data_IF_714920456764
#
_entry.id   IF_714920456764
#
_cell.length_a   1.000
_cell.length_b   1.000
_cell.length_c   1.000
_cell.angle_alpha   90.00
_cell.angle_beta   90.00
_cell.angle_gamma   90.00
#
_symmetry.space_group_name_H-M   'P 1'
#
loop_
_entity.id
_entity.type
_entity.pdbx_description
1 polymer ?
#
# COMPACT_ATOMS: atom_id res chain seq x y z
N UNK A 1 -3.41 -23.84 7.39
CA UNK A 1 -3.97 -22.45 6.30
C UNK A 1 -2.96 -21.19 7.02
N UNK A 2 -2.47 -20.86 5.77
CA UNK A 2 -1.21 -19.76 5.91
C UNK A 2 -1.84 -18.43 6.59
N UNK A 3 -1.48 -17.89 7.49
CA UNK A 3 -1.49 -17.18 8.62
C UNK A 3 -1.47 -15.43 7.53
N UNK A 4 -0.92 -15.59 6.65
CA UNK A 4 -0.41 -14.48 5.83
C UNK A 4 -0.79 -14.78 4.24
N UNK A 5 -1.10 -13.67 3.15
CA UNK A 5 -1.61 -13.79 2.37
C UNK A 5 -0.34 -13.91 1.16
N UNK A 6 -0.39 -13.89 -0.02
CA UNK A 6 0.41 -13.30 -1.20
C UNK A 6 1.11 -12.12 -1.14
N UNK A 7 2.16 -12.19 -1.44
CA UNK A 7 2.97 -10.75 -1.78
C UNK A 7 2.23 -10.60 -3.16
N UNK A 8 1.58 -8.99 -2.97
CA UNK A 8 1.19 -8.50 -4.09
C UNK A 8 1.95 -7.16 -4.62
N UNK A 9 1.85 -6.71 -5.92
CA UNK A 9 2.26 -5.48 -6.04
C UNK A 9 1.32 -4.87 -6.59
N UNK A 10 1.67 -3.40 -5.34
CA UNK A 10 0.89 -2.08 -6.03
C UNK A 10 1.69 -0.61 -6.48
N UNK A 11 1.39 -1.24 -8.11
CA UNK A 11 2.58 -0.27 -8.63
C UNK A 11 1.80 1.06 -8.88
N UNK A 12 2.84 2.09 -8.66
CA UNK A 12 2.69 3.64 -8.55
C UNK A 12 3.56 3.93 -10.13
N UNK A 13 2.49 4.09 -11.05
CA UNK A 13 2.95 4.60 -12.24
C UNK A 13 3.73 5.54 -12.09
N UNK A 14 5.10 5.96 -12.70
CA UNK A 14 5.88 7.38 -13.04
C UNK A 14 5.07 8.55 -13.68
N UNK A 15 4.59 9.34 -12.99
CA UNK A 15 3.59 10.55 -13.03
C UNK A 15 3.04 10.34 -12.28
N UNK A 16 2.50 9.43 -11.80
CA UNK A 16 1.58 9.57 -10.47
C UNK A 16 1.86 9.44 -9.11
N UNK A 17 0.55 9.68 -8.18
CA UNK A 17 0.95 9.62 -6.90
C UNK A 17 0.32 8.19 -6.40
N UNK A 18 -0.28 7.31 -6.91
CA UNK A 18 -1.33 6.56 -6.29
C UNK A 18 -1.12 5.17 -7.32
N UNK A 19 -1.53 4.03 -6.72
CA UNK A 19 -1.60 2.42 -7.38
C UNK A 19 -2.55 2.42 -7.53
N UNK A 20 -2.57 1.25 -8.36
CA UNK A 20 -3.60 0.57 -8.86
C UNK A 20 -4.14 -0.11 -7.90
N UNK A 21 -5.36 -0.38 -7.88
CA UNK A 21 -6.86 -1.64 -6.88
C UNK A 21 -5.58 -2.56 -6.63
N UNK A 22 -5.39 -2.78 -5.43
CA UNK A 22 -4.55 -4.12 -4.95
C UNK A 22 -5.99 -4.65 -4.40
N UNK A 23 -6.47 -6.07 -5.32
CA UNK A 23 -7.27 -7.11 -4.68
C UNK A 23 -6.52 -8.37 -3.38
N UNK A 24 -6.92 -8.09 -2.50
CA UNK A 24 -6.18 -9.20 -0.94
C UNK A 24 -6.54 -10.40 -1.21
N UNK A 25 -7.87 -10.86 -2.25
CA UNK A 25 -8.23 -11.80 -2.29
C UNK A 25 -9.75 -12.34 -0.81
N UNK A 26 -8.77 -11.19 0.41
CA UNK A 26 -9.85 -12.07 1.73
C UNK A 26 -9.58 -10.55 2.46
N UNK A 27 -10.53 -10.64 3.21
CA UNK A 27 -10.44 -9.95 4.75
C UNK A 27 -9.29 -10.20 5.76
N UNK A 28 -8.30 -9.57 5.49
CA UNK A 28 -7.22 -9.13 6.59
C UNK A 28 -7.28 -8.11 7.38
N UNK A 29 -7.04 -8.64 8.98
CA UNK A 29 -6.91 -7.31 9.80
C UNK A 29 -5.65 -6.31 10.01
N UNK A 30 -4.49 -6.80 9.09
CA UNK A 30 -3.28 -5.78 9.03
C UNK A 30 -2.56 -6.21 7.53
N UNK A 31 -1.86 -5.38 7.40
CA UNK A 31 -1.33 -5.50 5.74
C UNK A 31 -0.07 -4.93 6.20
N UNK A 32 0.81 -5.83 5.51
CA UNK A 32 2.28 -5.64 5.46
C UNK A 32 2.86 -4.92 4.56
N UNK A 33 3.99 -4.10 4.27
CA UNK A 33 4.13 -3.19 3.25
C UNK A 33 5.33 -2.45 3.27
N UNK A 34 6.07 -3.54 2.02
CA UNK A 34 7.72 -2.64 1.51
C UNK A 34 7.94 -2.06 0.64
N UNK A 35 8.50 -0.98 0.78
CA UNK A 35 7.62 0.39 -0.43
C UNK A 35 9.65 0.50 -0.62
N UNK A 36 9.52 0.26 -2.00
CA UNK A 36 11.19 0.81 -2.52
C UNK A 36 11.37 1.97 -2.63
N UNK A 37 12.66 2.29 -2.96
CA UNK A 37 13.43 4.02 -2.41
C UNK A 37 12.39 4.36 -3.73
N UNK A 38 11.83 5.61 -2.61
CA UNK A 38 11.06 6.57 -3.74
C UNK A 38 11.73 8.23 -4.00
N UNK A 39 11.56 8.58 -4.80
CA UNK A 39 12.11 9.59 -5.28
C UNK A 39 12.38 10.92 -4.33
N UNK A 40 11.16 11.18 -3.39
CA UNK A 40 11.75 12.06 -2.29
C UNK A 40 10.92 11.69 -1.19
N UNK A 41 11.31 12.70 0.17
CA UNK A 41 10.49 12.24 1.24
C UNK A 41 9.34 12.40 0.74
N UNK A 42 8.36 10.85 1.03
CA UNK A 42 7.02 10.73 0.93
C UNK A 42 6.12 10.31 1.83
N UNK A 43 5.03 10.68 2.46
CA UNK A 43 4.08 10.40 3.09
C UNK A 43 3.38 8.96 2.53
N UNK A 44 3.90 7.86 2.70
CA UNK A 44 2.78 6.65 2.27
C UNK A 44 1.72 6.93 2.96
N UNK A 45 0.61 6.56 2.16
CA UNK A 45 -0.88 6.23 2.90
C UNK A 45 -1.80 5.02 2.60
N UNK A 46 -2.13 4.35 2.94
CA UNK A 46 -3.25 3.60 2.40
C UNK A 46 -4.75 3.85 2.34
N UNK A 47 -5.39 3.65 1.16
CA UNK A 47 -6.54 3.75 0.91
C UNK A 47 -6.97 2.80 0.69
N UNK A 48 -8.41 1.88 1.56
CA UNK A 48 -9.43 1.32 1.15
C UNK A 48 -10.75 1.26 1.26
N UNK A 49 -11.27 0.05 -0.08
CA UNK A 49 -12.65 0.59 -0.23
C UNK A 49 -13.39 -1.11 0.48
N UNK A 50 -14.78 -1.01 0.25
CA UNK A 50 -15.36 -2.50 1.09
C UNK A 50 -15.71 -3.16 -0.66
N UNK A 51 -15.32 -2.47 -1.36
CA UNK A 51 -15.56 -3.29 -2.87
C UNK A 51 -14.45 -2.75 -4.39
N UNK A 52 -15.06 -3.82 -5.12
CA UNK A 52 -13.87 -3.29 -6.17
C UNK A 52 -14.39 -2.08 -6.85
N UNK A 53 -13.29 -1.31 -7.56
CA UNK A 53 -13.73 0.17 -7.71
C UNK A 53 -14.58 0.62 -6.91
N UNK A 54 -14.79 0.55 -5.55
CA UNK A 54 -15.98 1.79 -4.66
C UNK A 54 -14.77 2.90 -4.64
N UNK A 55 -15.31 3.18 -3.77
CA UNK A 55 -14.93 4.65 -3.37
C UNK A 55 -13.70 4.51 -2.14
N UNK A 56 -12.55 4.54 -2.74
CA UNK A 56 -11.61 5.00 -1.71
C UNK A 56 -11.29 5.80 -0.68
N UNK A 57 -11.21 5.30 0.63
CA UNK A 57 -10.80 5.87 1.80
C UNK A 57 -9.80 5.54 2.54
N UNK A 58 -9.10 7.16 3.21
CA UNK A 58 -7.52 7.30 3.35
C UNK A 58 -7.92 6.42 4.96
N UNK A 59 -7.56 5.52 5.13
CA UNK A 59 -7.09 4.73 6.65
C UNK A 59 -6.67 5.23 7.41
N UNK A 60 -6.53 6.50 7.61
CA UNK A 60 -6.08 7.45 8.32
C UNK A 60 -4.26 7.07 9.18
N UNK A 61 -3.82 6.09 8.96
CA UNK A 61 -2.63 5.51 8.86
C UNK A 61 -1.54 6.29 7.63
N UNK A 62 -0.65 6.71 8.01
CA UNK A 62 0.46 6.97 7.36
C UNK A 62 1.60 6.99 7.29
N UNK A 63 2.74 6.65 6.80
CA UNK A 63 4.13 6.77 6.47
C UNK A 63 5.48 7.73 5.84
N UNK A 64 5.76 8.37 6.59
CA UNK A 64 6.88 9.27 6.21
C UNK A 64 7.84 8.69 5.94
N UNK A 65 8.42 8.56 4.63
CA UNK A 65 9.68 7.97 4.57
C UNK A 65 10.81 8.99 4.25
N UNK A 66 11.89 9.24 4.26
CA UNK A 66 12.55 10.25 3.60
C UNK A 66 13.02 9.41 2.44
N UNK A 67 13.40 10.89 1.53
CA UNK A 67 13.97 10.27 0.17
C UNK A 67 15.50 9.30 0.39
N UNK A 68 15.60 8.69 -0.68
CA UNK A 68 16.07 7.51 -0.68
C UNK A 68 16.17 6.23 0.34
N UNK A 69 15.66 6.74 1.46
CA UNK A 69 15.06 5.75 2.51
C UNK A 69 14.62 3.78 1.26
N UNK A 70 16.15 2.65 1.58
CA UNK A 70 15.62 1.64 0.85
C UNK A 70 14.91 0.63 1.35
N UNK A 71 14.25 0.00 0.87
CA UNK A 71 13.56 -1.23 1.45
C UNK A 71 12.88 -0.52 3.30
N UNK A 72 12.27 0.16 2.97
CA UNK A 72 11.38 0.48 3.51
C UNK A 72 10.11 -0.47 4.11
N UNK A 73 9.59 -1.15 5.25
CA UNK A 73 9.11 -2.04 5.95
C UNK A 73 8.00 -2.03 6.75
N UNK A 74 6.56 -1.65 6.88
CA UNK A 74 5.94 -1.11 7.80
C UNK A 74 4.67 -2.08 7.91
N UNK A 75 3.92 -2.27 9.39
CA UNK A 75 2.89 -3.07 9.40
C UNK A 75 1.55 -1.90 9.59
N UNK A 76 0.62 -1.82 8.62
CA UNK A 76 -0.81 -1.10 8.79
C UNK A 76 -2.07 -1.77 9.41
N UNK A 77 -2.86 -1.41 10.14
CA UNK A 77 -3.98 -1.59 10.78
C UNK A 77 -5.44 -1.82 9.46
N UNK A 78 -5.25 -3.03 8.78
CA UNK A 78 -6.61 -2.61 7.61
C UNK A 78 -8.02 -2.95 8.07
N UNK A 79 -7.80 -3.34 9.40
CA UNK A 79 -9.32 -3.72 10.22
C UNK A 79 -10.58 -4.33 9.08
N UNK A 80 -10.03 -5.46 8.59
CA UNK A 80 -10.91 -6.05 7.26
C UNK A 80 -11.34 -5.71 6.70
N UNK A 81 -11.04 -5.36 5.77
CA UNK A 81 -11.18 -4.60 4.09
C UNK A 81 -10.26 -5.36 3.09
N UNK A 82 -10.74 -5.38 2.08
CA UNK A 82 -9.49 -6.61 0.87
C UNK A 82 -9.48 -5.93 -0.41
N UNK A 83 -9.80 -4.45 -0.61
CA UNK A 83 -9.59 -3.52 -1.18
C UNK A 83 -8.43 -2.55 -1.19
N UNK A 84 -7.66 -2.34 -1.55
CA UNK A 84 -6.50 -1.51 -0.95
C UNK A 84 -5.85 -0.34 -2.25
N UNK A 85 -5.10 0.52 -1.85
CA UNK A 85 -4.54 1.17 -3.06
C UNK A 85 -3.15 2.22 -1.80
N UNK A 86 -2.26 1.86 -2.44
CA UNK A 86 -1.15 2.91 -1.76
C UNK A 86 -1.02 4.09 -2.42
N UNK A 87 -1.02 5.38 -1.58
CA UNK A 87 -1.15 6.83 -2.23
C UNK A 87 0.06 7.63 -1.42
N UNK A 88 1.27 7.54 -2.41
CA UNK A 88 1.86 8.61 -1.92
C UNK A 88 1.24 10.20 -1.73
N UNK A 89 2.23 10.99 -1.40
CA UNK A 89 1.69 12.26 -0.79
C UNK A 89 2.65 13.16 -1.98
N UNK A 90 2.96 12.37 -3.21
CA UNK A 90 4.32 13.34 -4.02
C UNK A 90 4.17 12.33 -5.27
N UNK A 91 4.19 12.84 -6.16
CA UNK A 91 4.32 11.78 -7.39
C UNK A 91 5.46 11.40 -7.74
N UNK A 92 5.36 10.18 -8.07
CA UNK A 92 7.13 9.66 -8.07
C UNK A 92 7.33 9.71 -9.79
N UNK A 93 8.50 9.86 -9.86
CA UNK A 93 9.30 10.47 -11.53
C UNK A 93 9.94 8.96 -11.99
N UNK A 94 9.57 7.79 -11.03
CA UNK A 94 9.66 6.20 -11.72
C UNK A 94 9.10 5.29 -11.43
N UNK A 95 8.69 4.13 -12.24
CA UNK A 95 7.55 3.50 -11.84
C UNK A 95 8.20 2.99 -10.59
N UNK A 96 6.98 3.17 -9.39
CA UNK A 96 7.45 2.15 -8.18
C UNK A 96 6.32 0.95 -7.72
N UNK A 97 7.29 -0.63 -7.60
CA UNK A 97 6.50 -1.63 -7.36
C UNK A 97 6.23 -1.18 -5.55
N UNK A 98 5.40 -1.32 -4.70
CA UNK A 98 5.38 -1.21 -3.79
C UNK A 98 4.70 -3.35 -3.56
N UNK A 99 5.30 -3.72 -2.75
CA UNK A 99 4.94 -5.22 -2.32
C UNK A 99 3.98 -4.28 -0.93
N UNK A 100 2.98 -5.79 -0.92
CA UNK A 100 1.86 -5.54 0.04
C UNK A 100 1.38 -7.44 0.49
N UNK A 101 0.86 -7.11 1.27
CA UNK A 101 0.74 -9.11 1.83
C UNK A 101 -0.32 -8.50 2.65
N UNK A 102 -1.56 -8.99 2.66
CA UNK A 102 -2.12 -9.71 3.93
C UNK A 102 -2.16 -10.27 5.25
N UNK A 103 -1.79 -10.27 6.26
CA UNK A 103 -1.80 -10.54 7.47
C UNK A 103 -3.10 -10.77 8.96
N UNK A 104 -3.24 -12.03 9.17
CA UNK A 104 -4.24 -12.33 9.92
C UNK A 104 -3.36 -12.87 11.05
N UNK A 105 -3.75 -12.00 12.48
CA UNK A 105 -3.73 -12.90 13.76
C UNK A 105 -4.69 -13.72 14.44
#
# INVERSE_FOLDING_TARGET
MSIYGNWLAATIANGAASSDEVDLGRDYDFIEIQIPPLDSATTVKLQVAEKTGGTFRDLGDGVTTAAGTHNYHDVFRLGGYQFIKVVADNTQDAERLVRVRGMRF
#
